data_IF_839414290511
#
_entry.id   IF_839414290511
#
_cell.length_a   1.000
_cell.length_b   1.000
_cell.length_c   1.000
_cell.angle_alpha   90.00
_cell.angle_beta   90.00
_cell.angle_gamma   90.00
#
_symmetry.space_group_name_H-M   'P 1'
#
loop_
_entity.id
_entity.type
_entity.pdbx_description
1 polymer ?
#
# COMPACT_ATOMS: atom_id res chain seq x y z
N UNK A 1 -45.18 31.59 -74.45
CA UNK A 1 -45.20 32.31 -73.25
C UNK A 1 -45.42 32.00 -71.68
N UNK A 2 -46.77 31.24 -72.01
CA UNK A 2 -47.09 31.15 -70.26
C UNK A 2 -46.48 29.73 -69.67
N UNK A 3 -46.04 28.75 -70.93
CA UNK A 3 -45.18 27.89 -70.20
C UNK A 3 -43.75 28.17 -69.43
N UNK A 4 -42.95 28.75 -70.76
CA UNK A 4 -41.76 29.12 -70.25
C UNK A 4 -41.94 29.97 -68.73
N UNK A 5 -42.98 30.92 -68.37
CA UNK A 5 -42.84 31.54 -67.10
C UNK A 5 -43.91 30.71 -66.17
N UNK A 6 -44.34 29.79 -66.25
CA UNK A 6 -44.58 28.26 -65.19
C UNK A 6 -43.38 27.40 -64.63
N UNK A 7 -42.33 27.30 -65.79
CA UNK A 7 -41.10 26.85 -65.75
C UNK A 7 -39.96 27.45 -64.92
N UNK A 8 -39.87 28.78 -65.26
CA UNK A 8 -39.18 29.83 -64.79
C UNK A 8 -39.87 30.04 -63.01
N UNK A 9 -41.03 30.09 -62.91
CA UNK A 9 -41.26 30.27 -61.56
C UNK A 9 -41.02 28.89 -60.61
N UNK A 10 -41.03 27.84 -60.96
CA UNK A 10 -40.73 26.75 -60.59
C UNK A 10 -39.55 26.00 -59.98
N UNK A 11 -38.15 26.61 -61.35
CA UNK A 11 -36.90 26.92 -61.09
C UNK A 11 -36.74 28.02 -59.85
N UNK A 12 -37.59 29.27 -59.74
CA UNK A 12 -37.04 30.00 -58.86
C UNK A 12 -37.55 29.46 -57.46
N UNK A 13 -38.61 28.74 -57.36
CA UNK A 13 -39.07 28.08 -56.15
C UNK A 13 -38.04 27.17 -55.90
N UNK A 14 -37.60 26.60 -56.81
CA UNK A 14 -36.07 25.14 -55.95
C UNK A 14 -35.13 25.76 -55.58
N UNK A 15 -34.57 27.08 -56.77
CA UNK A 15 -33.54 28.00 -56.53
C UNK A 15 -33.76 28.68 -54.75
N UNK A 16 -35.01 28.73 -54.40
CA UNK A 16 -35.44 29.80 -53.11
C UNK A 16 -35.13 28.69 -51.97
N UNK A 17 -35.58 27.55 -52.03
CA UNK A 17 -35.39 26.02 -51.43
C UNK A 17 -34.03 26.11 -51.29
N UNK A 18 -33.30 25.65 -51.98
CA UNK A 18 -31.56 25.69 -51.57
C UNK A 18 -31.07 26.75 -50.89
N UNK A 19 -31.39 27.93 -51.27
CA UNK A 19 -30.70 29.17 -50.61
C UNK A 19 -31.65 29.13 -48.98
N UNK A 20 -32.44 28.53 -48.83
CA UNK A 20 -32.82 28.35 -47.27
C UNK A 20 -32.23 27.38 -46.58
N UNK A 21 -32.01 25.69 -47.38
CA UNK A 21 -30.73 24.94 -47.29
C UNK A 21 -29.78 25.07 -46.85
N UNK A 22 -28.90 25.92 -47.19
CA UNK A 22 -27.24 26.65 -47.49
C UNK A 22 -27.70 27.83 -46.49
N UNK A 23 -28.60 28.40 -46.19
CA UNK A 23 -28.68 29.01 -45.40
C UNK A 23 -28.62 28.54 -43.77
N UNK A 24 -29.63 27.34 -43.55
CA UNK A 24 -29.31 26.51 -42.50
C UNK A 24 -28.30 25.73 -41.99
N UNK A 25 -27.80 25.23 -43.18
CA UNK A 25 -26.12 24.09 -42.90
C UNK A 25 -25.33 24.95 -42.03
N UNK A 26 -24.77 26.27 -42.30
CA UNK A 26 -23.77 27.24 -40.89
C UNK A 26 -24.41 27.04 -39.90
N UNK A 27 -25.82 26.92 -39.44
CA UNK A 27 -26.31 27.24 -38.33
C UNK A 27 -26.10 25.88 -37.38
N UNK A 28 -26.27 24.84 -37.74
CA UNK A 28 -26.37 23.44 -37.59
C UNK A 28 -25.01 23.12 -37.21
N UNK A 29 -23.81 23.47 -38.34
CA UNK A 29 -22.70 23.39 -38.17
C UNK A 29 -22.06 23.51 -36.73
N UNK A 30 -22.45 25.78 -36.78
CA UNK A 30 -21.82 25.98 -35.74
C UNK A 30 -23.02 25.71 -34.25
N UNK A 31 -23.81 24.56 -34.38
CA UNK A 31 -23.99 24.17 -32.94
C UNK A 31 -23.52 22.87 -32.57
N UNK A 32 -23.44 22.16 -33.96
CA UNK A 32 -22.33 20.74 -33.94
C UNK A 32 -21.23 20.92 -33.19
N UNK A 33 -20.08 21.89 -33.64
CA UNK A 33 -18.64 22.90 -33.15
C UNK A 33 -19.01 23.01 -31.55
N UNK A 34 -20.25 23.92 -31.26
CA UNK A 34 -20.20 23.98 -29.78
C UNK A 34 -20.25 22.71 -28.67
N UNK A 35 -21.26 22.09 -29.62
CA UNK A 35 -21.19 20.27 -28.28
C UNK A 35 -19.99 19.94 -28.62
N UNK A 36 -19.11 19.58 -29.33
CA UNK A 36 -18.05 18.95 -29.51
C UNK A 36 -17.02 20.16 -28.63
N UNK A 37 -17.06 21.11 -28.92
CA UNK A 37 -16.78 21.90 -28.00
C UNK A 37 -16.61 21.96 -26.68
N UNK A 38 -17.88 21.36 -26.07
CA UNK A 38 -18.08 21.17 -24.66
C UNK A 38 -17.82 19.76 -24.32
N UNK A 39 -17.98 18.91 -25.38
CA UNK A 39 -17.46 17.34 -25.06
C UNK A 39 -15.82 17.53 -24.19
N UNK A 40 -15.13 17.96 -25.44
CA UNK A 40 -13.62 17.93 -25.22
C UNK A 40 -13.39 18.85 -24.09
N UNK A 41 -14.45 19.53 -23.09
CA UNK A 41 -13.88 20.55 -22.14
C UNK A 41 -13.93 19.31 -21.01
N UNK A 42 -15.21 18.52 -21.15
CA UNK A 42 -15.47 17.47 -20.45
C UNK A 42 -14.21 16.09 -20.19
N UNK A 43 -14.28 16.33 -21.51
CA UNK A 43 -13.17 15.31 -21.43
C UNK A 43 -11.98 15.50 -20.76
N UNK A 44 -11.39 17.03 -21.15
CA UNK A 44 -10.26 17.27 -20.33
C UNK A 44 -10.52 17.71 -18.86
N UNK A 45 -11.56 17.72 -18.25
CA UNK A 45 -11.69 17.72 -17.13
C UNK A 45 -11.44 16.32 -16.31
N UNK A 46 -12.40 15.53 -16.50
CA UNK A 46 -12.01 13.99 -16.39
C UNK A 46 -10.42 13.68 -16.20
N UNK A 47 -9.88 13.75 -17.67
CA UNK A 47 -8.56 13.40 -18.19
C UNK A 47 -7.56 13.70 -16.67
N UNK A 48 -7.78 15.77 -16.34
CA UNK A 48 -7.15 16.20 -15.25
C UNK A 48 -7.48 15.38 -13.82
N UNK A 49 -8.99 15.36 -13.58
CA UNK A 49 -9.34 14.66 -12.60
C UNK A 49 -8.83 12.89 -12.17
N UNK A 50 -8.68 12.32 -13.49
CA UNK A 50 -8.15 10.81 -13.22
C UNK A 50 -6.79 10.87 -12.74
N UNK A 51 -5.45 11.99 -13.91
CA UNK A 51 -4.55 12.63 -12.92
C UNK A 51 -3.92 12.70 -11.89
N UNK A 52 -5.00 13.45 -11.20
CA UNK A 52 -5.10 13.53 -9.75
C UNK A 52 -5.27 12.22 -9.39
N UNK A 53 -6.16 11.32 -9.32
CA UNK A 53 -5.87 10.41 -8.52
C UNK A 53 -5.21 9.19 -8.80
N UNK A 54 -4.82 9.20 -10.05
CA UNK A 54 -3.74 8.34 -9.85
C UNK A 54 -2.43 8.66 -9.18
N UNK A 55 -2.00 10.24 -8.85
CA UNK A 55 -0.84 11.12 -7.80
C UNK A 55 -1.03 10.31 -6.90
N UNK A 56 -2.10 10.47 -5.98
CA UNK A 56 -2.92 10.10 -4.80
C UNK A 56 -2.67 8.79 -4.91
N UNK A 57 -3.21 7.54 -5.53
CA UNK A 57 -2.86 6.32 -5.42
C UNK A 57 -1.07 5.99 -5.40
N UNK A 58 -0.40 6.99 -6.30
CA UNK A 58 0.85 6.58 -6.30
C UNK A 58 1.37 6.90 -5.57
N UNK A 59 1.17 8.21 -4.33
CA UNK A 59 1.51 8.45 -2.87
C UNK A 59 1.36 7.64 -2.10
N UNK A 60 0.04 6.91 -1.99
CA UNK A 60 -0.76 6.10 -0.76
C UNK A 60 -0.12 4.95 -0.98
N UNK A 61 0.33 4.09 -2.38
CA UNK A 61 1.16 3.27 -2.68
C UNK A 61 2.72 2.95 -1.77
N UNK A 62 3.62 4.80 -2.31
CA UNK A 62 4.52 4.95 -1.77
C UNK A 62 4.64 4.56 -0.24
N UNK A 63 3.58 5.56 0.90
CA UNK A 63 3.61 5.44 2.44
C UNK A 63 3.40 3.95 2.64
N UNK A 64 2.33 3.25 2.13
CA UNK A 64 2.41 1.67 2.71
C UNK A 64 3.69 1.03 2.41
N UNK A 65 4.39 0.94 1.83
CA UNK A 65 5.42 0.77 1.12
C UNK A 65 7.00 0.86 2.07
N UNK A 66 6.55 2.37 2.34
CA UNK A 66 7.82 2.45 3.62
C UNK A 66 7.07 2.07 5.18
N UNK A 67 6.15 1.96 5.56
CA UNK A 67 5.35 1.61 6.44
C UNK A 67 5.79 -0.37 6.62
N UNK A 68 5.98 -0.47 5.68
CA UNK A 68 5.84 -2.47 5.14
C UNK A 68 7.45 -1.99 5.67
N UNK A 69 8.75 -1.82 5.26
CA UNK A 69 10.17 -1.41 5.90
C UNK A 69 10.19 -0.99 6.74
N UNK A 70 9.51 -0.32 7.68
CA UNK A 70 9.36 -0.30 8.90
C UNK A 70 8.75 -1.35 9.94
N UNK A 71 7.97 -1.91 9.50
CA UNK A 71 7.26 -3.28 10.38
C UNK A 71 8.54 -4.45 9.96
N UNK A 72 9.28 -4.67 8.84
CA UNK A 72 9.99 -5.60 8.27
C UNK A 72 11.33 -5.29 9.16
N UNK A 73 12.14 -4.15 9.69
CA UNK A 73 12.91 -3.29 10.40
C UNK A 73 12.42 -4.20 12.05
N UNK A 74 11.22 -3.59 12.43
CA UNK A 74 10.91 -3.92 13.91
C UNK A 74 10.87 -5.55 14.11
N UNK A 75 10.46 -5.94 13.23
CA UNK A 75 10.24 -7.94 13.40
C UNK A 75 12.01 -8.34 12.94
N UNK A 76 12.28 -7.53 12.51
CA UNK A 76 14.03 -7.98 13.12
C UNK A 76 14.58 -7.85 14.17
N UNK A 77 14.47 -6.56 14.89
CA UNK A 77 14.77 -6.27 16.24
C UNK A 77 13.92 -7.02 17.45
N UNK A 78 12.89 -7.48 17.63
CA UNK A 78 12.27 -8.25 17.91
C UNK A 78 12.93 -9.77 17.62
N UNK A 79 13.29 -10.57 16.62
CA UNK A 79 14.45 -11.59 16.76
C UNK A 79 15.31 -11.48 17.17
N UNK A 80 15.93 -10.59 17.25
CA UNK A 80 17.36 -10.16 17.68
C UNK A 80 17.02 -10.29 19.09
N UNK A 81 16.41 -9.46 19.67
CA UNK A 81 16.13 -9.68 21.57
C UNK A 81 14.93 -10.91 21.58
N UNK A 82 15.01 -11.89 21.03
CA UNK A 82 14.33 -13.38 21.41
C UNK A 82 15.49 -14.00 21.32
N UNK A 83 16.69 -13.74 20.61
CA UNK A 83 17.71 -14.32 20.35
C UNK A 83 18.79 -14.01 21.75
N UNK A 84 18.54 -12.71 22.09
CA UNK A 84 19.29 -12.62 23.35
C UNK A 84 18.80 -13.01 24.09
N UNK A 85 17.74 -13.42 24.84
CA UNK A 85 16.24 -13.54 26.18
C UNK A 85 16.79 -15.17 25.93
N UNK A 86 17.16 -16.15 24.48
CA UNK A 86 17.22 -17.80 24.69
C UNK A 86 18.40 -17.95 24.93
N UNK A 87 19.86 -16.79 24.68
CA UNK A 87 20.84 -16.46 25.32
C UNK A 87 21.26 -16.54 26.74
N UNK A 88 20.47 -15.67 27.47
CA UNK A 88 20.64 -15.07 28.62
C UNK A 88 20.14 -16.33 29.75
N UNK A 89 18.68 -17.36 29.32
CA UNK A 89 18.29 -18.54 29.55
C UNK A 89 19.15 -19.74 29.50
N UNK A 90 20.46 -19.87 28.53
CA UNK A 90 21.49 -20.88 28.66
C UNK A 90 22.23 -20.73 29.45
N UNK A 91 22.56 -19.23 29.83
CA UNK A 91 23.56 -19.19 30.77
C UNK A 91 22.93 -19.52 32.15
N UNK A 92 22.02 -18.78 32.68
CA UNK A 92 21.03 -18.96 34.14
C UNK A 92 21.68 -20.50 34.04
N UNK A 93 20.72 -21.22 32.86
CA UNK A 93 20.42 -22.88 33.20
C UNK A 93 21.78 -23.17 33.37
N UNK A 94 22.91 -23.02 33.16
CA UNK A 94 24.14 -23.74 33.32
C UNK A 94 25.00 -23.34 34.66
N UNK A 95 24.56 -21.69 34.69
CA UNK A 95 24.81 -21.13 36.93
C UNK A 95 24.30 -21.60 37.50
N UNK A 96 23.37 -22.23 37.33
CA UNK A 96 22.14 -23.25 38.13
C UNK A 96 22.58 -24.54 38.30
N UNK A 97 22.50 -25.24 37.19
CA UNK A 97 23.62 -27.09 37.22
C UNK A 97 25.38 -26.61 38.00
N UNK A 98 26.02 -25.44 38.17
CA UNK A 98 26.88 -25.13 38.94
C UNK A 98 26.75 -25.37 40.10
N UNK A 99 25.78 -24.69 40.39
CA UNK A 99 25.31 -24.48 42.15
C UNK A 99 24.72 -25.67 42.47
N UNK A 100 23.91 -26.07 41.70
CA UNK A 100 23.45 -27.52 42.12
C UNK A 100 24.67 -28.82 42.09
N UNK A 101 25.82 -28.50 41.67
CA UNK A 101 26.98 -29.00 41.80
C UNK A 101 27.56 -28.78 43.07
N UNK A 102 28.07 -27.73 43.34
CA UNK A 102 28.53 -27.32 44.53
C UNK A 102 27.64 -27.30 45.73
N UNK A 103 27.05 -27.76 45.63
CA UNK A 103 25.82 -27.68 47.00
C UNK A 103 25.70 -29.42 47.42
N UNK A 104 25.99 -30.31 45.84
CA UNK A 104 25.99 -31.67 46.14
C UNK A 104 27.63 -31.78 46.49
N UNK A 105 28.70 -31.50 46.07
CA UNK A 105 30.21 -31.23 47.34
C UNK A 105 30.45 -30.68 48.14
N UNK A 106 29.50 -29.90 48.27
CA UNK A 106 29.46 -29.64 50.07
C UNK A 106 28.93 -30.28 50.68
N UNK A 107 27.64 -30.92 50.67
CA UNK A 107 26.66 -32.05 51.26
C UNK A 107 27.92 -33.12 51.14
N UNK A 108 28.83 -33.61 50.40
CA UNK A 108 29.92 -34.72 50.50
C UNK A 108 30.95 -34.45 51.53
N UNK A 109 31.82 -33.13 51.35
CA UNK A 109 32.34 -32.85 52.10
C UNK A 109 32.16 -32.57 53.88
N UNK A 110 30.49 -32.25 54.12
CA UNK A 110 29.81 -32.35 55.64
C UNK A 110 29.42 -34.04 56.44
N UNK A 111 29.34 -34.65 54.99
CA UNK A 111 28.98 -36.06 55.61
C UNK A 111 30.74 -36.58 55.89
N UNK A 112 31.48 -36.35 54.83
CA UNK A 112 33.63 -36.59 55.51
C UNK A 112 33.81 -36.60 56.94
N UNK A 113 33.51 -34.83 56.96
CA UNK A 113 33.71 -34.41 58.54
C UNK A 113 33.21 -34.67 59.50
N UNK A 114 31.49 -35.21 59.22
CA UNK A 114 31.10 -36.23 60.11
C UNK A 114 31.66 -37.18 60.59
N UNK A 115 31.93 -38.37 59.62
CA UNK A 115 32.44 -39.34 59.77
C UNK A 115 33.93 -39.23 60.64
N UNK A 116 34.61 -38.26 60.03
CA UNK A 116 36.00 -37.97 60.67
C UNK A 116 35.36 -37.93 62.09
N UNK A 117 34.79 -36.91 62.49
CA UNK A 117 34.36 -36.50 63.73
C UNK A 117 33.93 -37.75 64.83
N UNK A 118 33.35 -38.54 64.06
CA UNK A 118 32.81 -39.59 65.00
C UNK A 118 33.62 -40.89 65.05
N UNK A 119 34.37 -40.82 64.31
CA UNK A 119 35.57 -41.36 64.19
C UNK A 119 36.85 -41.23 65.38
N UNK A 120 36.95 -39.74 65.60
CA UNK A 120 37.75 -39.25 66.51
C UNK A 120 37.40 -39.52 67.92
N UNK A 121 35.52 -39.32 68.62
CA UNK A 121 34.89 -39.69 69.35
C UNK A 121 34.55 -40.67 70.02
N UNK A 122 34.51 -41.71 68.83
CA UNK A 122 34.72 -42.99 69.56
C UNK A 122 35.71 -43.41 69.72
N UNK A 123 37.38 -43.03 69.51
CA UNK A 123 38.57 -43.13 69.78
C UNK A 123 39.56 -43.01 71.51
N UNK A 124 38.70 -42.05 71.53
CA UNK A 124 38.56 -41.87 73.15
C UNK A 124 37.54 -42.65 73.82
#
# INVERSE_FOLDING_TARGET
MRSGLRELSGGLREVRGGLREVRSGPREVRVGLREVRGGLREVRSVHRDLSGGLREVSGGLREVRSGLREVIGGLREVSGGLREVRGGLREVRSGLREVSGGLREMRGGLREVRSVHGEVSGGL
#
